data_IF_371250437386
#
_entry.id   IF_371250437386
#
_cell.length_a   1.000
_cell.length_b   1.000
_cell.length_c   1.000
_cell.angle_alpha   90.00
_cell.angle_beta   90.00
_cell.angle_gamma   90.00
#
_symmetry.space_group_name_H-M   'P 1'
#
loop_
_entity.id
_entity.type
_entity.pdbx_description
1 polymer ?
#
# COMPACT_ATOMS: atom_id res chain seq x y z
N UNK A 1 -6.74 23.71 -7.66
CA UNK A 1 -7.44 23.29 -7.46
C UNK A 1 -6.48 21.78 -7.37
N UNK A 2 -6.41 21.46 -6.45
CA UNK A 2 -6.27 19.64 -6.13
C UNK A 2 -6.82 19.01 -6.53
N UNK A 3 -7.02 18.45 -7.73
CA UNK A 3 -8.01 17.14 -7.95
C UNK A 3 -7.75 15.85 -6.87
N UNK A 4 -7.99 16.05 -5.80
CA UNK A 4 -7.81 14.92 -4.84
C UNK A 4 -8.23 13.62 -5.79
N UNK A 5 -7.96 12.94 -6.31
CA UNK A 5 -8.12 11.13 -7.05
C UNK A 5 -8.65 11.11 -5.20
N UNK A 6 -9.79 10.24 -5.59
CA UNK A 6 -10.72 9.29 -4.44
C UNK A 6 -9.26 8.38 -3.77
N UNK A 7 -9.34 8.49 -2.58
CA UNK A 7 -8.05 8.08 -2.14
C UNK A 7 -8.45 6.63 -1.99
N UNK A 8 -7.98 5.53 -2.12
CA UNK A 8 -8.07 4.49 -1.80
C UNK A 8 -8.22 3.92 -0.55
N UNK A 9 -9.66 3.32 -0.52
CA UNK A 9 -10.47 2.65 0.36
C UNK A 9 -9.22 2.58 1.59
N UNK A 10 -9.10 2.59 3.15
CA UNK A 10 -8.29 2.30 4.24
C UNK A 10 -7.95 0.97 3.92
N UNK A 11 -8.80 0.04 4.21
CA UNK A 11 -9.31 -1.06 4.16
C UNK A 11 -8.33 -1.94 3.11
N UNK A 12 -8.47 -1.02 1.81
CA UNK A 12 -7.98 -1.80 0.66
C UNK A 12 -6.36 -1.42 0.72
N UNK A 13 -6.34 -0.32 1.40
CA UNK A 13 -4.48 0.13 1.69
C UNK A 13 -4.12 -1.08 2.69
N UNK A 14 -4.64 -1.28 3.95
CA UNK A 14 -4.53 -2.22 4.96
C UNK A 14 -4.19 -3.83 3.91
N UNK A 15 -5.24 -4.32 3.65
CA UNK A 15 -5.12 -5.44 2.90
C UNK A 15 -3.62 -5.45 2.00
N UNK A 16 -3.24 -4.43 1.05
CA UNK A 16 -1.98 -4.82 0.28
C UNK A 16 -1.05 -4.67 1.56
N UNK A 17 -0.72 -4.34 2.70
CA UNK A 17 0.01 -3.60 3.32
C UNK A 17 0.65 -5.40 4.30
N UNK A 18 -0.97 -5.70 4.37
CA UNK A 18 -0.27 -7.32 4.73
C UNK A 18 -0.32 -8.45 3.90
N UNK A 19 -0.90 -8.23 3.00
CA UNK A 19 0.04 -9.14 1.55
C UNK A 19 1.41 -9.08 1.22
N UNK A 20 1.57 -7.52 1.56
CA UNK A 20 3.12 -7.68 1.27
C UNK A 20 3.79 -8.08 2.63
N UNK A 21 3.71 -7.86 3.97
CA UNK A 21 4.31 -8.56 5.40
C UNK A 21 3.95 -10.23 5.09
N UNK A 22 3.32 -11.02 4.82
CA UNK A 22 2.65 -11.89 4.26
C UNK A 22 4.11 -12.27 3.12
N UNK A 23 4.94 -11.95 3.06
CA UNK A 23 5.64 -12.42 1.86
C UNK A 23 5.29 -11.84 0.25
N UNK A 24 4.36 -11.34 -0.10
CA UNK A 24 4.23 -11.33 -1.13
C UNK A 24 5.24 -10.11 -1.73
N UNK A 25 5.45 -9.59 -3.11
CA UNK A 25 6.15 -8.51 -3.38
C UNK A 25 5.17 -7.91 -3.58
N UNK A 26 5.67 -6.16 -3.82
CA UNK A 26 4.70 -5.22 -4.51
C UNK A 26 4.40 -5.42 -5.93
N UNK A 27 5.49 -5.48 -6.44
CA UNK A 27 5.73 -6.03 -8.06
C UNK A 27 4.95 -6.86 -8.32
N UNK A 28 4.38 -8.11 -7.58
CA UNK A 28 3.20 -9.09 -8.13
C UNK A 28 1.73 -8.85 -7.29
N UNK A 29 1.82 -7.67 -6.86
CA UNK A 29 0.92 -6.98 -6.22
C UNK A 29 0.14 -5.86 -7.55
N UNK A 30 0.95 -5.40 -7.76
CA UNK A 30 0.65 -4.05 -8.80
C UNK A 30 -0.01 -5.56 -10.46
N UNK A 31 0.67 -6.60 -10.54
CA UNK A 31 0.16 -7.19 -11.55
C UNK A 31 -1.17 -7.75 -11.51
N UNK A 32 -1.43 -7.84 -10.01
CA UNK A 32 -3.04 -8.54 -9.72
C UNK A 32 -3.68 -7.25 -9.28
N UNK A 33 -3.59 -5.86 -9.39
CA UNK A 33 -4.23 -5.26 -8.52
C UNK A 33 -4.34 -3.56 -9.52
N UNK A 34 -4.76 -2.95 -9.56
CA UNK A 34 -4.75 -1.47 -9.87
C UNK A 34 -3.59 -0.21 -9.79
N UNK A 35 -3.44 -0.76 -8.09
CA UNK A 35 -2.07 0.60 -7.49
C UNK A 35 -0.79 -0.13 -7.72
N UNK A 36 0.26 0.90 -8.44
CA UNK A 36 1.35 0.34 -9.04
C UNK A 36 2.19 0.21 -7.18
N UNK A 37 3.52 -0.78 -8.10
CA UNK A 37 3.92 -0.82 -7.29
C UNK A 37 4.92 -0.18 -6.16
N UNK A 38 5.14 0.89 -6.38
CA UNK A 38 5.73 1.82 -6.01
C UNK A 38 4.15 2.58 -4.84
N UNK A 39 2.70 2.61 -5.18
CA UNK A 39 2.25 2.86 -4.36
C UNK A 39 2.19 1.89 -3.19
N UNK A 40 2.32 1.11 -2.98
CA UNK A 40 2.33 0.18 -2.56
C UNK A 40 3.35 0.06 -1.29
N UNK A 41 4.54 0.06 -1.90
CA UNK A 41 5.86 0.25 -0.79
C UNK A 41 5.60 1.40 -0.18
N UNK A 42 4.34 2.61 -0.87
CA UNK A 42 4.53 3.97 0.16
C UNK A 42 3.50 3.29 1.30
N UNK A 43 2.68 2.78 1.06
CA UNK A 43 1.43 2.75 2.17
C UNK A 43 2.57 1.31 3.30
N UNK A 44 3.35 0.36 2.53
CA UNK A 44 3.75 -0.16 3.46
C UNK A 44 4.99 0.38 4.65
N UNK A 45 5.54 1.32 3.95
CA UNK A 45 6.62 2.30 5.04
C UNK A 45 5.74 3.08 5.66
N UNK A 46 4.38 4.02 5.11
CA UNK A 46 3.69 4.48 6.05
C UNK A 46 2.93 3.85 7.08
N UNK A 47 2.91 2.51 6.92
CA UNK A 47 1.95 1.51 8.01
C UNK A 47 3.07 1.15 8.83
N UNK A 48 4.29 1.27 8.60
CA UNK A 48 5.79 0.85 9.48
C UNK A 48 5.97 1.57 10.62
N UNK A 49 6.11 3.35 9.96
CA UNK A 49 5.65 4.43 10.77
C UNK A 49 4.88 4.48 11.73
N UNK A 50 3.17 3.76 11.56
CA UNK A 50 2.41 4.13 12.27
C UNK A 50 2.57 3.40 13.28
N UNK A 51 2.82 1.85 12.81
CA UNK A 51 2.68 1.18 13.93
C UNK A 51 4.28 1.26 15.20
N UNK A 52 4.79 2.70 15.02
CA UNK A 52 5.76 3.18 16.03
C UNK A 52 7.35 1.96 15.65
N UNK A 53 7.45 1.68 14.21
CA UNK A 53 8.81 1.17 14.18
C UNK A 53 9.82 2.37 14.00
N UNK A 54 10.77 2.41 14.78
CA UNK A 54 11.70 3.49 14.46
C UNK A 54 13.10 2.85 14.32
#
# INVERSE_FOLDING_TARGET
MSKTRTPYPAEFRAQMVELVRAGRTPQELAREFEPTAQTIVNWVAQADRDAGVR
#
